data_IF_877757038393
#
_entry.id   IF_877757038393
#
_cell.length_a   1.000
_cell.length_b   1.000
_cell.length_c   1.000
_cell.angle_alpha   90.00
_cell.angle_beta   90.00
_cell.angle_gamma   90.00
#
_symmetry.space_group_name_H-M   'P 1'
#
loop_
_entity.id
_entity.type
_entity.pdbx_description
1 polymer ?
#
# COMPACT_ATOMS: atom_id res chain seq x y z
N UNK A 1 15.60 -30.43 4.55
CA UNK A 1 14.32 -29.36 3.52
C UNK A 1 15.42 -28.89 2.53
N UNK A 2 14.66 -28.99 1.10
CA UNK A 2 15.27 -28.27 -0.38
C UNK A 2 14.07 -26.86 -0.14
N UNK A 3 15.25 -25.65 0.33
CA UNK A 3 14.40 -24.27 0.35
C UNK A 3 13.80 -24.09 -1.36
N UNK A 4 12.91 -23.38 -1.81
CA UNK A 4 12.76 -22.90 -2.99
C UNK A 4 13.15 -21.48 -2.40
N UNK A 5 13.55 -20.71 -3.86
CA UNK A 5 14.42 -19.23 -3.81
C UNK A 5 14.10 -18.33 -3.29
N UNK A 6 12.31 -18.08 -3.38
CA UNK A 6 11.77 -17.30 -2.42
C UNK A 6 11.66 -17.57 -1.02
N UNK A 7 11.93 -18.89 -0.60
CA UNK A 7 11.85 -18.98 1.17
C UNK A 7 13.26 -18.05 1.18
N UNK A 8 14.40 -18.91 0.66
CA UNK A 8 15.65 -17.74 1.16
C UNK A 8 15.67 -16.41 0.87
N UNK A 9 15.04 -15.85 -0.03
CA UNK A 9 15.03 -14.69 -0.42
C UNK A 9 13.48 -13.69 1.05
N UNK A 10 12.84 -14.30 1.60
CA UNK A 10 12.40 -14.20 2.50
C UNK A 10 12.48 -14.22 4.13
N UNK A 11 13.52 -15.20 3.97
CA UNK A 11 14.33 -15.38 5.19
C UNK A 11 15.66 -14.56 5.33
N UNK A 12 15.48 -14.39 4.44
CA UNK A 12 17.16 -12.86 4.45
C UNK A 12 16.21 -11.74 4.61
N UNK A 13 14.95 -11.30 3.97
CA UNK A 13 14.84 -9.85 4.11
C UNK A 13 13.92 -10.30 5.51
N UNK A 14 13.41 -11.00 6.01
CA UNK A 14 12.60 -10.91 7.39
C UNK A 14 13.48 -10.70 8.58
N UNK A 15 15.07 -11.51 8.12
CA UNK A 15 16.00 -11.29 9.45
C UNK A 15 16.74 -10.04 9.33
N UNK A 16 16.72 -9.46 7.97
CA UNK A 16 16.94 -7.99 7.94
C UNK A 16 15.92 -7.05 8.68
N UNK A 17 14.95 -7.11 8.62
CA UNK A 17 13.80 -6.29 9.48
C UNK A 17 14.27 -6.56 10.80
N UNK A 18 13.99 -7.53 11.58
CA UNK A 18 14.38 -7.95 12.55
C UNK A 18 15.44 -7.49 13.53
N UNK A 19 16.62 -6.88 12.19
CA UNK A 19 17.98 -6.46 12.59
C UNK A 19 17.84 -4.91 13.08
N UNK A 20 17.47 -4.28 11.95
CA UNK A 20 17.07 -3.27 11.88
C UNK A 20 16.18 -2.55 12.97
N UNK A 21 15.05 -3.11 12.84
CA UNK A 21 14.28 -2.92 14.34
C UNK A 21 14.62 -3.22 15.90
N UNK A 22 15.56 -4.23 15.85
CA UNK A 22 16.05 -3.89 17.14
C UNK A 22 17.07 -2.84 17.46
N UNK A 23 17.55 -2.05 16.34
CA UNK A 23 18.51 -0.84 16.28
C UNK A 23 17.78 0.50 16.94
N UNK A 24 18.43 1.00 17.02
CA UNK A 24 18.53 2.24 17.64
C UNK A 24 17.87 3.23 16.15
N UNK A 25 16.60 3.45 16.34
CA UNK A 25 15.95 4.41 15.85
C UNK A 25 15.61 5.63 16.32
N UNK A 26 16.21 7.09 15.35
CA UNK A 26 15.51 8.06 15.68
C UNK A 26 14.00 8.30 15.67
N UNK A 27 13.55 8.82 16.43
CA UNK A 27 12.03 9.34 17.17
C UNK A 27 12.07 10.79 16.30
N UNK A 28 11.49 10.70 15.51
CA UNK A 28 10.68 12.11 15.04
C UNK A 28 9.02 12.07 14.84
N UNK A 29 9.24 13.73 14.77
CA UNK A 29 7.61 14.23 14.95
C UNK A 29 6.56 13.55 14.23
N UNK A 30 7.41 13.09 12.82
CA UNK A 30 6.27 12.69 11.70
C UNK A 30 6.28 11.26 11.88
N UNK A 31 7.12 10.34 12.39
CA UNK A 31 6.90 9.05 13.24
C UNK A 31 6.14 8.26 13.70
N UNK A 32 4.92 9.77 14.13
CA UNK A 32 3.81 9.37 15.01
C UNK A 32 3.09 8.44 14.54
N UNK A 33 2.31 7.28 14.68
CA UNK A 33 1.07 6.20 14.30
C UNK A 33 1.76 5.66 13.44
N UNK A 34 3.26 5.25 13.54
CA UNK A 34 3.51 3.73 13.17
C UNK A 34 3.36 3.16 13.16
N UNK A 35 4.13 1.97 13.07
CA UNK A 35 3.84 0.69 13.85
C UNK A 35 5.17 1.06 15.15
N UNK A 36 4.98 0.07 16.21
CA UNK A 36 5.87 0.06 17.05
C UNK A 36 6.84 -1.07 16.69
N UNK A 37 8.06 -0.92 17.16
CA UNK A 37 9.45 -1.89 16.49
C UNK A 37 8.70 -3.08 17.11
N UNK A 38 8.40 -3.41 18.54
CA UNK A 38 7.90 -4.90 18.44
C UNK A 38 6.92 -5.73 17.60
N UNK A 39 5.80 -4.70 16.91
CA UNK A 39 4.80 -5.03 15.72
C UNK A 39 6.09 -5.73 14.51
N UNK A 40 6.79 -4.74 14.37
CA UNK A 40 7.45 -5.43 13.17
C UNK A 40 8.19 -6.15 13.59
N UNK A 41 9.37 -6.79 14.11
CA UNK A 41 9.93 -8.08 15.13
C UNK A 41 8.59 -8.89 15.08
N UNK A 42 7.69 -9.01 15.77
CA UNK A 42 6.58 -10.08 15.46
C UNK A 42 6.16 -10.08 14.44
N UNK A 43 6.11 -9.53 13.55
CA UNK A 43 5.43 -10.02 12.18
C UNK A 43 6.47 -9.99 11.42
N UNK A 44 7.79 -9.77 11.59
CA UNK A 44 8.44 -10.21 10.59
C UNK A 44 8.92 -12.17 11.19
N UNK A 45 9.14 -12.39 12.41
CA UNK A 45 9.20 -13.64 13.10
C UNK A 45 8.31 -14.56 12.94
N UNK A 46 6.91 -14.40 12.81
CA UNK A 46 5.70 -15.11 11.99
C UNK A 46 5.61 -15.32 10.45
N UNK A 47 5.96 -14.01 10.05
CA UNK A 47 6.06 -14.40 8.67
C UNK A 47 7.04 -15.39 8.05
N UNK A 48 8.62 -15.06 8.80
CA UNK A 48 9.33 -16.33 8.35
C UNK A 48 8.83 -17.62 8.45
N UNK A 49 8.46 -17.97 9.51
CA UNK A 49 7.29 -19.39 10.20
C UNK A 49 6.51 -19.68 9.06
N UNK A 50 5.64 -18.49 8.36
CA UNK A 50 4.32 -19.19 7.37
C UNK A 50 5.24 -19.01 6.00
N UNK A 51 6.17 -18.13 6.03
CA UNK A 51 7.18 -18.23 4.56
C UNK A 51 7.22 -20.04 4.48
N UNK A 52 7.59 -20.68 5.37
CA UNK A 52 8.27 -22.03 5.57
C UNK A 52 6.99 -23.05 5.55
N UNK A 53 6.09 -22.73 6.29
CA UNK A 53 4.72 -23.23 6.40
C UNK A 53 3.85 -22.70 5.73
N UNK A 54 3.47 -22.46 4.55
CA UNK A 54 2.33 -21.44 4.02
C UNK A 54 0.94 -22.23 4.29
N UNK A 55 0.47 -21.04 5.17
CA UNK A 55 -0.92 -21.23 5.55
C UNK A 55 -1.77 -19.91 5.42
N UNK A 56 -3.05 -19.78 5.29
CA UNK A 56 -4.59 -18.58 5.29
C UNK A 56 -3.74 -18.25 6.09
N UNK A 57 -3.37 -18.32 7.52
CA UNK A 57 -3.21 -17.87 9.18
C UNK A 57 -2.13 -16.78 8.71
N UNK A 58 -0.90 -17.72 7.60
CA UNK A 58 0.05 -16.30 7.21
C UNK A 58 -0.24 -14.84 6.67
N UNK A 59 -1.73 -14.47 6.54
CA UNK A 59 -2.26 -13.08 6.49
C UNK A 59 -2.07 -12.13 7.38
N UNK A 60 -2.18 -12.67 8.82
CA UNK A 60 -1.45 -11.92 9.71
C UNK A 60 -0.27 -11.21 9.99
N UNK A 61 0.62 -11.84 9.55
CA UNK A 61 1.71 -11.17 9.64
C UNK A 61 1.95 -10.19 8.58
N UNK A 62 1.54 -11.01 6.86
CA UNK A 62 1.58 -10.00 6.21
C UNK A 62 0.93 -8.59 6.40
N UNK A 63 0.00 -8.62 6.86
CA UNK A 63 -1.09 -7.54 7.55
C UNK A 63 -0.16 -6.25 8.41
N UNK A 64 0.25 -7.27 9.63
CA UNK A 64 1.41 -6.54 10.44
C UNK A 64 2.55 -5.87 9.97
N UNK A 65 3.20 -6.91 8.85
CA UNK A 65 4.29 -6.54 7.87
C UNK A 65 3.73 -5.29 7.05
N UNK A 66 2.53 -4.79 6.46
CA UNK A 66 1.77 -3.96 6.08
C UNK A 66 1.99 -2.75 6.79
N UNK A 67 1.48 -2.73 7.77
CA UNK A 67 1.25 -1.38 9.06
C UNK A 67 2.51 -1.21 9.24
N UNK A 68 3.29 -2.38 9.10
CA UNK A 68 5.35 -1.86 9.38
C UNK A 68 5.76 -0.71 8.57
N UNK A 69 4.99 -1.30 7.21
CA UNK A 69 5.59 -0.63 6.22
C UNK A 69 5.01 1.25 5.69
N UNK A 70 4.25 1.03 6.59
CA UNK A 70 2.98 2.35 6.43
C UNK A 70 3.98 3.37 6.43
N UNK A 71 3.65 4.83 5.57
CA UNK A 71 3.68 5.53 5.50
C UNK A 71 5.34 6.01 4.79
N UNK A 72 5.76 4.86 4.19
CA UNK A 72 7.27 4.43 3.00
C UNK A 72 6.84 5.65 1.90
N UNK A 73 5.60 5.66 1.62
CA UNK A 73 5.15 6.75 -0.08
C UNK A 73 5.96 7.88 0.81
N UNK A 74 5.35 8.62 1.98
CA UNK A 74 5.78 9.68 2.26
C UNK A 74 7.29 10.02 2.70
N UNK A 75 8.07 8.60 3.53
CA UNK A 75 9.31 8.91 3.14
C UNK A 75 10.47 9.18 2.19
N UNK A 76 9.78 8.62 0.78
CA UNK A 76 9.67 8.69 -0.52
C UNK A 76 9.76 10.00 -1.34
N UNK A 77 8.83 10.72 -0.62
CA UNK A 77 8.41 12.29 -1.22
C UNK A 77 9.52 13.28 -0.06
N UNK A 78 9.78 12.88 0.99
CA UNK A 78 11.02 13.49 2.15
C UNK A 78 12.29 13.67 1.71
N UNK A 79 12.26 12.03 1.06
CA UNK A 79 13.92 11.44 0.64
C UNK A 79 14.04 12.38 -0.80
N UNK A 80 13.08 12.61 -1.60
CA UNK A 80 13.29 13.15 -2.81
C UNK A 80 13.27 15.17 -2.32
N UNK A 81 12.71 15.58 -1.50
CA UNK A 81 13.33 16.83 -1.10
C UNK A 81 14.14 17.00 -0.77
N UNK A 82 15.08 16.21 0.23
CA UNK A 82 16.35 15.90 1.33
C UNK A 82 17.63 15.83 -0.11
N UNK A 83 16.94 14.87 -1.37
CA UNK A 83 18.14 15.13 -2.02
C UNK A 83 18.46 15.71 -2.99
N UNK A 84 17.04 16.41 -3.59
CA UNK A 84 17.17 17.59 -4.32
C UNK A 84 17.45 18.92 -4.03
N UNK A 85 17.38 19.17 -2.92
CA UNK A 85 17.77 20.34 -2.23
C UNK A 85 16.35 21.68 -2.09
N UNK A 86 15.25 21.05 -2.91
CA UNK A 86 14.03 21.65 -2.89
C UNK A 86 13.71 22.20 -1.47
N UNK A 87 13.43 23.68 -1.48
CA UNK A 87 13.33 23.85 0.09
C UNK A 87 11.67 23.48 0.16
N UNK A 88 11.78 22.02 1.63
CA UNK A 88 10.71 21.97 2.13
C UNK A 88 10.53 21.77 3.48
N UNK A 89 11.01 22.73 4.32
CA UNK A 89 11.27 22.89 5.93
C UNK A 89 11.48 21.20 6.64
N UNK A 90 10.36 21.29 7.72
CA UNK A 90 10.95 20.01 8.43
C UNK A 90 10.27 18.23 7.43
N UNK A 91 9.54 19.03 6.40
CA UNK A 91 9.04 17.65 5.16
C UNK A 91 10.24 17.19 4.96
N UNK A 92 11.46 17.91 4.36
CA UNK A 92 12.37 17.37 4.29
C UNK A 92 13.32 15.95 4.97
N UNK A 93 13.02 16.41 6.46
CA UNK A 93 13.69 15.28 7.29
C UNK A 93 13.31 14.11 6.80
N UNK A 94 14.71 12.91 6.70
CA UNK A 94 14.46 11.57 6.70
C UNK A 94 14.63 10.86 7.79
N UNK A 95 13.57 9.98 8.45
CA UNK A 95 14.51 9.00 9.25
C UNK A 95 14.94 7.72 7.94
N UNK A 96 15.97 7.71 7.78
CA UNK A 96 16.70 7.01 6.64
C UNK A 96 16.59 5.61 7.06
N UNK A 97 17.41 5.16 8.42
CA UNK A 97 16.76 3.48 8.79
C UNK A 97 15.82 3.25 9.01
N UNK A 98 14.70 4.20 9.57
CA UNK A 98 13.17 3.61 9.55
C UNK A 98 12.79 4.00 8.09
N UNK A 99 13.20 4.45 7.27
CA UNK A 99 12.89 4.57 5.88
C UNK A 99 12.74 3.07 5.02
N UNK A 100 14.22 2.52 5.60
CA UNK A 100 14.54 0.95 4.91
C UNK A 100 14.14 0.08 5.40
N UNK A 101 13.68 0.25 7.04
CA UNK A 101 12.94 -0.70 7.84
C UNK A 101 11.43 -0.77 6.98
N UNK A 102 10.92 0.12 6.71
CA UNK A 102 9.14 0.38 6.16
C UNK A 102 9.25 -0.13 4.71
N UNK A 103 11.07 -0.20 3.81
CA UNK A 103 10.70 -1.02 2.64
C UNK A 103 10.89 -2.38 2.79
N UNK A 104 11.92 -2.49 3.57
CA UNK A 104 11.90 -3.83 4.22
C UNK A 104 10.69 -4.81 4.53
N UNK A 105 10.73 -4.12 5.16
CA UNK A 105 8.82 -5.20 5.76
C UNK A 105 7.80 -4.88 4.70
N UNK A 106 7.54 -3.92 3.83
CA UNK A 106 7.18 -4.19 2.61
C UNK A 106 7.55 -4.81 1.85
N UNK A 107 8.94 -5.20 1.22
CA UNK A 107 9.29 -6.74 1.10
C UNK A 107 8.73 -7.61 1.12
N UNK A 108 9.50 -7.72 2.66
CA UNK A 108 8.44 -9.27 3.67
C UNK A 108 7.30 -8.97 3.02
N UNK A 109 6.33 -8.41 3.17
CA UNK A 109 4.79 -8.61 3.37
C UNK A 109 4.56 -9.15 1.95
N UNK A 110 5.15 -8.69 0.80
CA UNK A 110 5.43 -9.22 -0.76
C UNK A 110 5.31 -10.66 -0.51
N UNK A 111 6.82 -10.74 -0.06
CA UNK A 111 7.07 -12.24 -0.39
C UNK A 111 6.27 -13.14 0.66
N UNK A 112 5.49 -12.59 1.87
CA UNK A 112 4.92 -13.62 2.61
C UNK A 112 3.57 -13.70 2.04
N UNK A 113 3.21 -12.70 0.98
CA UNK A 113 1.77 -12.84 0.45
C UNK A 113 2.26 -13.53 -0.66
N UNK A 114 3.50 -13.28 -1.74
CA UNK A 114 3.61 -14.62 -2.84
C UNK A 114 3.36 -16.33 -2.31
N UNK A 115 3.41 -16.60 -1.25
CA UNK A 115 3.49 -17.88 -0.52
C UNK A 115 2.22 -18.06 -0.14
N UNK A 116 1.10 -17.24 0.26
CA UNK A 116 -0.02 -17.41 0.43
C UNK A 116 -1.19 -17.33 -0.43
N UNK A 117 -0.91 -16.25 -1.74
CA UNK A 117 -1.79 -15.79 -2.14
C UNK A 117 -2.61 -16.78 -3.44
N UNK A 118 -1.79 -17.84 -3.85
CA UNK A 118 -1.85 -19.16 -4.64
C UNK A 118 -3.05 -19.80 -4.14
N UNK A 119 -3.38 -19.47 -2.55
CA UNK A 119 -4.22 -20.17 -2.04
C UNK A 119 -5.76 -19.78 -1.52
N UNK A 120 -5.52 -18.73 -1.72
CA UNK A 120 -6.62 -17.12 -1.82
C UNK A 120 -7.33 -17.22 -2.56
N UNK A 121 -8.89 -17.82 -2.66
CA UNK A 121 -9.83 -17.56 -3.98
C UNK A 121 -9.98 -16.07 -4.04
N UNK A 122 -9.65 -15.20 -5.08
CA UNK A 122 -10.09 -14.06 -5.01
C UNK A 122 -11.10 -14.13 -6.48
N UNK A 123 -12.35 -13.72 -5.59
CA UNK A 123 -13.72 -13.60 -6.36
C UNK A 123 -13.16 -12.98 -7.84
N UNK A 124 -13.65 -13.93 -8.65
CA UNK A 124 -13.56 -13.76 -10.42
C UNK A 124 -14.50 -12.37 -10.57
N UNK A 125 -14.44 -11.41 -11.39
CA UNK A 125 -14.93 -10.84 -11.46
C UNK A 125 -14.33 -9.50 -11.47
N UNK A 126 -15.09 -8.35 -12.87
CA UNK A 126 -14.73 -7.06 -13.30
C UNK A 126 -14.63 -5.97 -11.69
N UNK A 127 -15.57 -6.89 -11.08
CA UNK A 127 -16.32 -5.80 -9.58
C UNK A 127 -14.89 -4.85 -9.31
N UNK A 128 -13.99 -5.66 -8.65
CA UNK A 128 -12.82 -4.94 -8.32
C UNK A 128 -11.90 -3.95 -8.88
N UNK A 129 -12.06 -4.01 -9.58
CA UNK A 129 -11.99 -3.01 -11.13
C UNK A 129 -12.87 -1.68 -11.00
N UNK A 130 -14.18 -1.95 -11.03
CA UNK A 130 -14.87 -0.74 -10.68
C UNK A 130 -15.34 -0.11 -9.76
N UNK A 131 -14.78 -1.52 -8.66
CA UNK A 131 -15.05 -0.66 -7.09
C UNK A 131 -13.79 0.08 -7.07
N UNK A 132 -12.65 0.03 -7.09
CA UNK A 132 -11.17 0.26 -7.23
C UNK A 132 -11.51 2.35 -8.38
N UNK A 133 -11.94 1.99 -9.10
CA UNK A 133 -12.32 3.10 -9.97
C UNK A 133 -13.34 4.07 -9.35
N UNK A 134 -14.41 3.66 -8.74
CA UNK A 134 -15.20 4.60 -7.81
C UNK A 134 -14.51 5.05 -6.40
N UNK A 135 -14.02 4.42 -5.66
CA UNK A 135 -13.29 4.33 -4.41
C UNK A 135 -12.23 5.38 -4.88
N UNK A 136 -11.45 5.44 -6.03
CA UNK A 136 -10.63 6.71 -6.36
C UNK A 136 -11.00 7.72 -6.50
N UNK A 137 -12.23 8.35 -6.50
CA UNK A 137 -12.87 9.16 -6.83
C UNK A 137 -13.05 10.08 -5.63
N UNK A 138 -13.31 9.39 -4.05
CA UNK A 138 -13.51 9.64 -3.10
C UNK A 138 -12.80 11.27 -2.56
N UNK A 139 -11.36 10.60 -2.34
CA UNK A 139 -10.61 11.68 -2.03
C UNK A 139 -10.52 13.46 -2.85
N UNK A 140 -9.98 12.50 -3.70
CA UNK A 140 -9.79 13.96 -5.03
C UNK A 140 -10.86 14.96 -4.96
N UNK A 141 -12.22 14.34 -5.03
CA UNK A 141 -13.45 15.14 -5.22
C UNK A 141 -13.79 15.73 -3.60
N UNK A 142 -13.12 15.43 -2.46
CA UNK A 142 -13.58 16.12 -1.50
C UNK A 142 -12.46 17.12 -1.69
N UNK A 143 -11.09 16.99 -2.05
CA UNK A 143 -10.16 18.12 -2.45
C UNK A 143 -10.54 19.05 -3.25
N UNK A 144 -10.77 18.92 -4.50
CA UNK A 144 -11.73 19.54 -5.24
C UNK A 144 -12.70 20.18 -4.89
N UNK A 145 -13.65 19.70 -4.30
CA UNK A 145 -15.03 20.58 -3.00
C UNK A 145 -14.26 21.77 -2.58
N UNK A 146 -13.34 21.33 -1.81
CA UNK A 146 -12.90 22.40 -0.50
C UNK A 146 -12.35 23.30 -1.37
N UNK A 147 -11.03 22.69 -2.70
CA UNK A 147 -10.39 24.11 -3.23
C UNK A 147 -11.61 25.16 -4.38
N UNK A 148 -12.96 24.53 -3.88
CA UNK A 148 -13.56 25.60 -5.08
C UNK A 148 -14.65 26.12 -3.73
N UNK A 149 -14.18 26.30 -2.50
CA UNK A 149 -14.95 26.79 -1.23
C UNK A 149 -15.75 25.82 -0.86
N UNK A 150 -15.54 25.16 -0.59
CA UNK A 150 -16.47 23.76 0.00
C UNK A 150 -15.93 23.87 1.61
N UNK A 151 -16.50 23.64 2.49
CA UNK A 151 -16.37 23.69 3.85
C UNK A 151 -16.99 22.40 4.66
N UNK A 152 -17.51 21.81 4.21
CA UNK A 152 -18.43 20.61 4.94
C UNK A 152 -16.95 19.20 5.29
N UNK A 153 -16.52 19.04 6.39
CA UNK A 153 -15.77 18.21 6.68
C UNK A 153 -14.05 19.12 6.52
N UNK A 154 -14.19 20.20 6.43
CA UNK A 154 -12.62 21.08 6.15
C UNK A 154 -12.32 21.08 7.37
N UNK A 155 -11.10 20.47 7.85
CA UNK A 155 -10.37 20.91 9.32
C UNK A 155 -10.31 22.48 9.65
N UNK A 156 -10.29 23.15 10.54
CA UNK A 156 -10.18 24.57 11.28
C UNK A 156 -8.95 24.76 10.78
N UNK A 157 -8.91 25.96 9.72
CA UNK A 157 -7.34 26.39 9.83
C UNK A 157 -6.55 25.87 8.40
N UNK A 158 -7.32 25.17 7.51
CA UNK A 158 -7.20 24.23 6.23
C UNK A 158 -7.23 25.58 5.16
N UNK A 159 -6.55 25.69 4.18
CA UNK A 159 -6.58 26.61 3.47
C UNK A 159 -6.16 25.56 2.16
N UNK A 160 -7.04 25.55 0.97
CA UNK A 160 -6.93 24.39 -0.04
C UNK A 160 -6.73 25.13 -1.25
N UNK A 161 -5.58 24.81 -1.86
CA UNK A 161 -5.36 25.73 -3.68
C UNK A 161 -5.94 24.52 -3.74
N UNK A 162 -5.71 24.92 -5.70
CA UNK A 162 -6.32 23.44 -6.74
C UNK A 162 -5.49 22.69 -6.52
N UNK A 163 -6.07 21.52 -6.52
CA UNK A 163 -4.99 20.19 -6.72
C UNK A 163 -5.12 19.02 -7.55
N UNK A 164 -4.02 19.92 -8.56
CA UNK A 164 -3.63 19.38 -9.65
C UNK A 164 -3.10 17.65 -9.65
N UNK A 165 -2.19 18.64 -8.98
CA UNK A 165 -1.39 16.51 -8.75
C UNK A 165 -2.25 15.35 -8.48
N UNK A 166 -3.08 15.45 -7.44
CA UNK A 166 -4.26 14.78 -6.93
C UNK A 166 -5.26 14.63 -8.24
N UNK A 167 -5.74 15.86 -9.19
CA UNK A 167 -6.29 15.62 -9.97
C UNK A 167 -5.79 14.44 -11.47
N UNK A 168 -4.44 14.73 -11.47
CA UNK A 168 -3.50 13.78 -12.51
C UNK A 168 -3.78 12.93 -12.14
N UNK A 169 -3.32 12.20 -10.35
CA UNK A 169 -3.10 11.26 -10.14
C UNK A 169 -4.61 10.16 -10.07
N UNK A 170 -5.98 10.46 -9.92
CA UNK A 170 -6.78 10.38 -9.56
C UNK A 170 -7.55 10.06 -11.00
N UNK A 171 -6.80 10.49 -12.11
CA UNK A 171 -7.73 10.62 -13.95
C UNK A 171 -6.50 8.62 -13.96
N UNK A 172 -4.76 8.95 -13.72
CA UNK A 172 -4.80 7.92 -14.16
C UNK A 172 -4.82 6.63 -12.98
N UNK A 173 -5.34 7.00 -12.28
CA UNK A 173 -5.67 6.12 -10.97
C UNK A 173 -7.15 5.02 -11.92
N UNK A 174 -8.08 5.77 -11.75
CA UNK A 174 -8.98 5.70 -12.47
C UNK A 174 -8.97 5.44 -13.94
N UNK A 175 -8.57 5.59 -14.70
CA UNK A 175 -8.56 4.76 -15.95
C UNK A 175 -7.22 3.51 -15.49
N UNK A 176 -6.33 3.44 -14.98
CA UNK A 176 -5.53 2.20 -14.83
C UNK A 176 -6.56 1.50 -13.75
N UNK A 177 -7.57 1.44 -13.08
CA UNK A 177 -8.33 0.71 -12.77
C UNK A 177 -9.52 -0.26 -13.68
N UNK A 178 -9.83 1.01 -14.79
CA UNK A 178 -10.24 0.43 -15.85
C UNK A 178 -9.33 -0.57 -16.52
N UNK A 179 -8.71 -0.26 -16.73
CA UNK A 179 -7.32 -0.87 -17.89
C UNK A 179 -7.26 -2.57 -17.00
N UNK A 180 -7.70 -2.58 -15.82
CA UNK A 180 -7.29 -3.81 -15.19
C UNK A 180 -8.44 -4.56 -15.18
N UNK A 181 -9.91 -4.23 -16.11
CA UNK A 181 -10.84 -4.89 -15.90
C UNK A 181 -11.71 -4.45 -17.67
N UNK A 182 -11.44 -3.33 -18.28
CA UNK A 182 -11.94 -3.36 -19.42
C UNK A 182 -10.55 -4.26 -20.95
N UNK A 183 -11.60 -4.45 -21.76
CA UNK A 183 -11.07 -5.12 -23.17
C UNK A 183 -9.90 -4.37 -24.00
N UNK A 184 -10.00 -3.06 -23.43
CA UNK A 184 -8.69 -2.63 -24.08
C UNK A 184 -7.75 -2.12 -23.46
N UNK A 185 -7.71 -2.56 -21.98
CA UNK A 185 -6.70 -2.82 -20.53
C UNK A 185 -5.78 -4.40 -21.73
N UNK A 186 -6.37 -5.23 -22.20
CA UNK A 186 -5.76 -5.79 -22.41
C UNK A 186 -4.50 -5.72 -23.99
N UNK A 187 -4.95 -4.60 -24.77
CA UNK A 187 -4.19 -3.68 -25.75
C UNK A 187 -2.69 -3.42 -24.91
N UNK A 188 -3.14 -2.93 -23.97
CA UNK A 188 -1.77 -2.31 -23.11
C UNK A 188 -0.67 -3.70 -23.06
N UNK A 189 1.13 -3.28 -23.00
CA UNK A 189 1.73 -3.86 -22.50
C UNK A 189 1.27 -4.82 -21.15
N UNK A 190 1.41 -6.21 -21.18
CA UNK A 190 1.38 -6.75 -19.66
C UNK A 190 2.06 -6.39 -18.60
N UNK A 191 3.49 -6.24 -18.78
CA UNK A 191 4.22 -5.71 -17.92
C UNK A 191 3.45 -4.38 -17.41
N UNK A 192 3.61 -3.46 -18.07
CA UNK A 192 3.43 -1.96 -17.53
C UNK A 192 1.70 -1.93 -16.90
N UNK A 193 0.50 -2.79 -17.29
CA UNK A 193 -0.30 -2.88 -16.18
C UNK A 193 -0.15 -3.38 -15.02
N UNK A 194 0.67 -4.48 -15.57
CA UNK A 194 0.50 -5.20 -13.88
C UNK A 194 1.80 -4.16 -12.68
N UNK A 195 2.87 -3.60 -13.21
CA UNK A 195 3.84 -2.65 -12.32
C UNK A 195 3.05 -1.74 -11.80
N UNK A 196 2.40 -0.58 -13.08
CA UNK A 196 1.03 -0.17 -12.01
C UNK A 196 0.39 -0.61 -11.50
N UNK A 197 -0.71 -1.64 -11.75
CA UNK A 197 -1.49 -2.07 -10.66
C UNK A 197 -0.99 -2.24 -9.36
N UNK A 198 0.72 -3.13 -8.80
CA UNK A 198 1.09 -3.39 -7.92
C UNK A 198 1.40 -2.25 -7.07
N UNK A 199 2.14 -1.14 -8.07
CA UNK A 199 3.00 -0.43 -7.76
C UNK A 199 1.76 0.50 -7.07
N UNK A 200 -0.04 1.27 -7.47
CA UNK A 200 -0.66 1.39 -7.34
C UNK A 200 -1.17 0.99 -5.71
N UNK A 201 -1.30 -0.36 -5.57
CA UNK A 201 -1.48 -1.26 -4.44
C UNK A 201 -0.65 -1.07 -3.61
N UNK A 202 0.35 -1.03 -3.45
CA UNK A 202 1.62 -0.72 -2.37
C UNK A 202 1.45 0.44 -1.96
N UNK A 203 1.78 1.70 -2.55
CA UNK A 203 1.81 3.04 -2.32
C UNK A 203 0.12 3.28 -1.47
N UNK A 204 -1.45 2.97 -2.24
CA UNK A 204 -2.26 2.73 -1.57
C UNK A 204 -2.14 2.19 -0.06
N UNK A 205 -2.10 0.96 -0.17
CA UNK A 205 -2.33 0.18 1.48
C UNK A 205 -1.08 0.53 2.31
N UNK A 206 -0.39 0.96 1.84
CA UNK A 206 1.29 1.70 2.59
C UNK A 206 0.52 2.54 3.42
N UNK A 207 -0.09 3.62 2.53
CA UNK A 207 0.16 4.72 3.36
C UNK A 207 -1.99 4.52 4.31
N UNK A 208 -2.75 3.87 3.50
CA UNK A 208 -4.26 3.91 4.31
C UNK A 208 -3.69 2.65 5.45
N UNK A 209 -2.84 2.02 5.27
CA UNK A 209 -2.79 1.09 6.55
C UNK A 209 -2.18 1.89 7.81
N UNK A 210 -1.02 2.49 7.63
CA UNK A 210 -0.54 3.80 8.34
C UNK A 210 -1.59 4.04 9.24
N UNK A 211 -2.83 4.63 8.84
CA UNK A 211 -3.37 5.63 9.05
C UNK A 211 -4.65 5.22 10.16
N UNK A 212 -4.93 3.65 9.17
CA UNK A 212 -5.83 3.14 10.10
C UNK A 212 -5.40 2.02 11.05
N UNK A 213 -4.62 1.48 10.82
CA UNK A 213 -3.86 0.24 11.77
C UNK A 213 -3.01 1.65 13.18
N UNK A 214 -3.04 2.76 13.04
CA UNK A 214 -2.45 3.77 14.16
C UNK A 214 -3.40 4.22 14.86
N UNK A 215 -4.60 4.65 14.05
CA UNK A 215 -5.94 5.11 14.70
C UNK A 215 -6.28 4.01 15.41
N UNK A 216 -6.12 2.67 15.14
CA UNK A 216 -6.47 1.33 15.86
C UNK A 216 -5.65 1.03 17.40
N UNK A 217 -4.79 1.58 16.83
CA UNK A 217 -3.29 1.36 18.54
C UNK A 217 -3.85 2.37 18.71
N UNK A 218 -4.20 4.07 18.87
CA UNK A 218 -4.46 4.93 19.88
C UNK A 218 -5.39 4.96 20.53
N UNK A 219 -6.35 3.94 19.85
CA UNK A 219 -7.59 3.89 20.30
C UNK A 219 -7.85 2.74 21.19
N UNK A 220 -7.07 2.05 21.37
CA UNK A 220 -6.66 1.14 21.98
C UNK A 220 -5.10 1.53 23.17
N UNK A 221 -4.50 2.84 23.22
CA UNK A 221 -3.94 3.24 24.27
C UNK A 221 -2.60 2.19 24.05
N UNK A 222 -2.27 2.39 22.75
CA UNK A 222 -0.65 1.57 22.36
C UNK A 222 -0.21 2.37 21.99
N UNK A 223 -0.43 3.58 21.34
CA UNK A 223 0.62 4.47 20.85
C UNK A 223 -0.01 5.95 21.08
N UNK A 224 0.47 7.01 20.26
CA UNK A 224 0.38 8.27 20.14
C UNK A 224 -0.09 8.01 18.52
N UNK A 225 -1.39 8.14 18.33
CA UNK A 225 -2.00 7.83 16.89
C UNK A 225 -1.94 9.31 16.01
N UNK A 226 -2.14 9.02 14.55
CA UNK A 226 -2.01 10.13 13.83
C UNK A 226 -3.34 11.00 13.49
N UNK A 227 -4.19 10.72 14.55
CA UNK A 227 -5.79 11.37 14.30
C UNK A 227 -5.77 12.30 15.65
N UNK A 228 -6.17 13.57 15.70
CA UNK A 228 -6.75 13.73 17.14
C UNK A 228 -7.77 14.19 17.63
N UNK A 229 -8.02 12.90 18.41
CA UNK A 229 -9.55 12.38 18.59
C UNK A 229 -10.23 13.02 19.37
N UNK A 230 -9.70 13.95 20.16
CA UNK A 230 -10.39 15.57 20.27
C UNK A 230 -11.37 16.07 18.91
N UNK A 231 -11.27 15.97 17.82
CA UNK A 231 -11.67 16.94 17.24
C UNK A 231 -12.74 15.52 16.09
N UNK A 232 -13.83 15.45 16.49
CA UNK A 232 -14.28 14.70 15.26
C UNK A 232 -14.58 15.21 13.86
N UNK A 233 -14.62 16.06 13.63
CA UNK A 233 -14.03 16.78 12.20
C UNK A 233 -12.74 15.59 11.73
N UNK A 234 -11.86 15.85 12.14
CA UNK A 234 -11.00 15.51 12.09
C UNK A 234 -10.81 13.88 11.65
N UNK A 235 -11.27 13.35 12.96
CA UNK A 235 -11.33 12.08 12.97
C UNK A 235 -12.50 10.99 11.40
N UNK A 236 -13.64 11.94 11.32
CA UNK A 236 -14.28 11.94 10.07
C UNK A 236 -13.35 11.89 8.83
N UNK A 237 -12.70 13.19 8.66
CA UNK A 237 -11.81 13.60 7.41
C UNK A 237 -10.65 12.46 7.38
N UNK A 238 -9.60 12.63 8.44
CA UNK A 238 -8.80 11.24 8.41
C UNK A 238 -8.90 10.04 7.84
N UNK A 239 -10.30 9.15 8.65
CA UNK A 239 -10.99 8.03 8.35
C UNK A 239 -11.14 7.84 6.58
N UNK A 240 -11.90 8.81 6.48
CA UNK A 240 -12.50 8.58 5.01
C UNK A 240 -11.65 9.11 3.70
N UNK A 241 -10.03 9.98 4.06
CA UNK A 241 -9.27 9.94 3.33
C UNK A 241 -8.19 8.37 3.29
N UNK A 242 -7.84 8.11 4.24
CA UNK A 242 -6.92 6.56 4.68
C UNK A 242 -7.90 5.55 4.75
N UNK A 243 -9.23 5.36 5.33
CA UNK A 243 -10.30 4.97 4.70
C UNK A 243 -10.03 4.26 3.48
N UNK A 244 -10.53 4.83 2.75
CA UNK A 244 -10.77 5.00 1.01
C UNK A 244 -9.53 4.68 0.44
N UNK A 245 -8.37 5.26 0.83
CA UNK A 245 -7.23 4.63 0.00
C UNK A 245 -6.95 3.17 0.43
N UNK A 246 -6.99 2.59 1.47
CA UNK A 246 -6.69 1.29 1.94
C UNK A 246 -7.53 0.63 1.01
N UNK A 247 -8.63 0.82 1.14
CA UNK A 247 -9.89 -0.03 0.16
C UNK A 247 -9.92 -0.26 -1.32
N UNK A 248 -9.16 1.41 -1.70
CA UNK A 248 -8.65 1.35 -3.31
C UNK A 248 -7.49 0.07 -3.23
N UNK A 249 -6.54 0.44 -2.49
CA UNK A 249 -5.22 -0.30 -3.00
C UNK A 249 -5.56 -1.78 -2.72
N UNK A 250 -6.64 -1.97 -2.17
CA UNK A 250 -6.90 -3.49 -1.57
C UNK A 250 -8.18 -3.73 -2.85
N UNK A 251 -8.77 -3.02 -3.49
CA UNK A 251 -9.18 -3.45 -4.55
C UNK A 251 -8.83 -3.14 -6.03
N UNK A 252 -7.48 -2.14 -6.10
CA UNK A 252 -6.97 -2.08 -7.17
C UNK A 252 -5.88 -4.03 -7.06
N UNK A 253 -5.42 -4.18 -6.04
CA UNK A 253 -4.65 -5.20 -5.96
C UNK A 253 -4.86 -6.56 -5.86
N UNK A 254 -6.37 -6.73 -5.85
CA UNK A 254 -7.52 -7.94 -6.25
C UNK A 254 -7.59 -7.41 -7.74
N UNK A 255 -8.12 -6.83 -8.36
CA UNK A 255 -8.10 -6.79 -9.27
C UNK A 255 -6.86 -6.59 -10.17
N UNK A 256 -5.63 -6.29 -9.95
CA UNK A 256 -4.35 -6.46 -10.58
C UNK A 256 -4.03 -8.23 -10.30
N UNK A 257 -4.42 -8.88 -9.28
CA UNK A 257 -4.20 -10.27 -9.04
C UNK A 257 -5.30 -11.14 -9.89
N UNK A 258 -6.30 -10.65 -10.14
CA UNK A 258 -7.64 -11.12 -10.90
C UNK A 258 -6.96 -11.10 -13.02
N UNK A 259 -6.13 -9.88 -12.81
CA UNK A 259 -5.69 -9.53 -14.43
C UNK A 259 -4.48 -10.30 -14.87
N UNK A 260 -3.41 -10.47 -13.62
CA UNK A 260 -2.44 -11.50 -13.63
C UNK A 260 -3.10 -12.56 -14.23
N UNK A 261 -4.13 -13.46 -13.42
CA UNK A 261 -4.20 -14.90 -13.15
C UNK A 261 -5.06 -15.30 -14.42
N UNK A 262 -6.30 -13.55 -15.62
CA UNK A 262 -6.41 -14.11 -17.09
C UNK A 262 -5.70 -14.30 -18.22
N UNK A 263 -4.41 -12.95 -17.39
CA UNK A 263 -3.74 -12.95 -18.88
C UNK A 263 -2.28 -14.24 -18.69
N UNK A 264 -2.07 -14.86 -17.17
CA UNK A 264 -1.13 -15.82 -17.54
C UNK A 264 -1.32 -16.96 -19.07
N UNK A 265 -2.64 -17.15 -19.18
CA UNK A 265 -2.33 -18.68 -20.29
C UNK A 265 -2.56 -18.58 -21.26
N UNK A 266 -2.12 -17.12 -22.49
CA UNK A 266 -1.66 -17.44 -23.89
C UNK A 266 -1.21 -17.80 -24.48
N UNK A 267 0.50 -18.11 -24.01
CA UNK A 267 1.48 -18.62 -25.02
C UNK A 267 1.12 -19.77 -25.61
N UNK A 268 0.54 -20.51 -24.20
CA UNK A 268 0.22 -22.21 -25.22
C UNK A 268 -0.68 -22.74 -26.24
N UNK A 269 -1.97 -21.95 -26.07
CA UNK A 269 -2.91 -21.78 -26.91
C UNK A 269 -2.51 -21.44 -28.44
N UNK A 270 -1.52 -20.20 -28.55
CA UNK A 270 -1.04 -19.93 -29.69
C UNK A 270 -0.16 -20.97 -30.30
N UNK A 271 0.75 -21.36 -29.63
CA UNK A 271 1.77 -22.72 -30.07
C UNK A 271 1.35 -23.53 -30.83
N UNK A 272 -0.07 -24.10 -29.97
CA UNK A 272 -0.79 -25.47 -30.38
C UNK A 272 -1.76 -24.93 -31.99
N UNK A 273 -2.03 -23.29 -32.27
CA UNK A 273 -2.59 -23.16 -33.22
C UNK A 273 -2.02 -23.06 -34.49
N UNK A 274 -0.72 -22.48 -34.09
CA UNK A 274 0.19 -22.71 -35.24
C UNK A 274 1.20 -23.87 -35.85
N UNK A 275 0.76 -24.68 -34.67
CA UNK A 275 1.17 -26.36 -35.16
C UNK A 275 -0.02 -27.32 -35.46
N UNK A 276 -1.11 -26.70 -36.02
CA UNK A 276 -1.94 -27.26 -36.91
C UNK A 276 -1.43 -27.01 -38.16
N UNK A 277 -1.77 -28.05 -39.00
CA UNK A 277 -1.27 -27.86 -40.77
C UNK A 277 -2.32 -27.68 -41.45
#
# INVERSE_FOLDING_TARGET
MRFHRIQICALTVLALVVALALAPLPTLPYTRGFAPHWVTVAAALLGAWFVVRPHLAGVLPAILLLWSAGGLVLDAFRAFFAVTGIPAGDFALVDWPGMALRALSLAGCALVLARILPRIRVPDGVWLGYTAFGIGFVYPMAKLYWSLGGTLLLPPGYAEGLPYGELVMLVVGAAGSLALVQPWGRGLPRRLVLAGGWTGTAMLTTMGAMSVFGTLAQLLGLTEGPVPLSDPSAVVTVSLVYGSWLLFGLAVGGATLAYQRATRSRPAVRALRLARP
#
